data_IF_665133615322
#
_entry.id   IF_665133615322
#
_cell.length_a   1.000
_cell.length_b   1.000
_cell.length_c   1.000
_cell.angle_alpha   90.00
_cell.angle_beta   90.00
_cell.angle_gamma   90.00
#
_symmetry.space_group_name_H-M   'P 1'
#
loop_
_entity.id
_entity.type
_entity.pdbx_description
1 polymer ?
#
# COMPACT_ATOMS: atom_id res chain seq x y z
N UNK A 1 5.00 5.77 19.97
CA UNK A 1 4.85 5.01 18.74
C UNK A 1 5.33 4.12 18.73
N UNK A 2 5.89 2.58 18.33
CA UNK A 2 7.26 1.55 18.24
C UNK A 2 8.02 2.46 16.93
N UNK A 3 9.20 2.01 17.22
CA UNK A 3 10.23 2.63 16.06
C UNK A 3 9.69 1.69 14.57
N UNK A 4 9.62 0.45 14.54
CA UNK A 4 9.07 -0.61 13.75
C UNK A 4 7.71 -0.11 13.47
N UNK A 5 7.29 0.47 13.74
CA UNK A 5 5.67 1.08 13.25
C UNK A 5 5.76 2.58 12.85
N UNK A 6 7.04 3.16 12.93
CA UNK A 6 6.93 4.36 12.24
C UNK A 6 7.80 3.60 10.94
N UNK A 7 8.82 2.95 10.61
CA UNK A 7 9.30 2.47 9.55
C UNK A 7 8.23 1.83 8.67
N UNK A 8 7.21 1.22 8.88
CA UNK A 8 5.95 0.28 8.68
C UNK A 8 5.54 1.63 7.74
N UNK A 9 5.00 2.55 8.42
CA UNK A 9 4.37 3.93 8.25
C UNK A 9 5.02 4.40 6.83
N UNK A 10 6.22 4.53 6.49
CA UNK A 10 7.02 5.50 6.38
C UNK A 10 7.04 4.33 4.92
N UNK A 11 7.23 3.20 4.56
CA UNK A 11 7.10 2.13 3.53
C UNK A 11 5.86 1.82 2.99
N UNK A 12 4.53 2.63 3.93
CA UNK A 12 3.25 2.46 2.82
C UNK A 12 3.16 3.80 2.61
N UNK A 13 3.80 5.08 2.89
CA UNK A 13 4.07 6.39 1.99
C UNK A 13 4.54 6.13 1.19
N UNK A 14 6.06 5.42 0.99
CA UNK A 14 6.43 5.18 -0.03
C UNK A 14 5.81 4.74 -1.14
N UNK A 15 5.31 3.50 -0.77
CA UNK A 15 4.05 3.07 -1.93
C UNK A 15 3.08 3.95 -2.42
N UNK A 16 2.71 4.97 -1.72
CA UNK A 16 1.85 5.80 -1.88
C UNK A 16 2.34 7.02 -3.18
N UNK A 17 3.58 6.83 -2.40
CA UNK A 17 4.07 8.08 -3.75
C UNK A 17 4.29 7.51 -5.11
N UNK A 18 4.70 6.25 -4.75
CA UNK A 18 4.96 5.05 -6.46
C UNK A 18 3.74 4.94 -6.80
N UNK A 19 2.25 4.69 -6.41
CA UNK A 19 1.13 4.42 -6.80
C UNK A 19 0.82 5.88 -7.54
N UNK A 20 1.01 6.89 -6.74
CA UNK A 20 0.79 8.63 -7.33
C UNK A 20 1.90 8.78 -8.33
N UNK A 21 2.92 8.27 -8.56
CA UNK A 21 4.00 8.64 -9.96
C UNK A 21 3.34 7.99 -10.79
N UNK A 22 3.02 6.59 -10.48
CA UNK A 22 2.19 5.46 -11.56
C UNK A 22 1.25 6.31 -12.12
N UNK A 23 0.16 6.67 -11.31
CA UNK A 23 -0.85 7.38 -12.02
C UNK A 23 -0.67 8.55 -13.10
N UNK A 24 0.33 9.31 -12.27
CA UNK A 24 0.64 10.38 -13.36
C UNK A 24 1.30 10.07 -14.57
N UNK A 25 2.19 8.85 -14.46
CA UNK A 25 3.12 8.86 -16.05
C UNK A 25 2.36 8.05 -16.77
N UNK A 26 1.04 7.13 -16.22
CA UNK A 26 -0.12 6.40 -17.55
C UNK A 26 -0.99 7.64 -17.69
N UNK A 27 -1.35 8.54 -16.99
CA UNK A 27 -2.35 9.79 -17.25
C UNK A 27 -1.76 10.44 -18.50
N UNK A 28 -0.41 10.98 -18.36
CA UNK A 28 0.67 11.49 -19.42
C UNK A 28 0.63 10.68 -20.80
N UNK A 29 0.32 9.47 -20.51
CA UNK A 29 0.97 8.68 -21.78
C UNK A 29 2.15 8.54 -21.96
N UNK A 30 3.23 8.92 -20.96
CA UNK A 30 4.32 8.70 -20.51
C UNK A 30 4.63 6.99 -20.66
N UNK A 31 3.57 6.26 -20.22
CA UNK A 31 4.33 4.29 -20.41
C UNK A 31 4.44 3.63 -21.54
N UNK A 32 5.49 3.24 -22.09
CA UNK A 32 5.69 3.01 -23.50
C UNK A 32 4.68 1.81 -23.75
N UNK A 33 4.56 0.99 -22.67
CA UNK A 33 4.28 -0.33 -22.77
C UNK A 33 2.38 -0.32 -22.44
N UNK A 34 2.01 0.34 -22.57
CA UNK A 34 0.44 0.56 -22.83
C UNK A 34 -0.35 0.47 -23.44
N UNK A 35 -1.46 -0.28 -24.09
CA UNK A 35 -2.10 -0.32 -25.24
C UNK A 35 -2.84 1.32 -25.27
N UNK A 36 -3.02 1.44 -26.96
CA UNK A 36 -3.47 2.83 -27.35
C UNK A 36 -4.91 3.29 -26.80
N UNK A 37 -5.03 2.41 -26.16
CA UNK A 37 -6.56 2.60 -25.73
C UNK A 37 -6.74 3.52 -24.72
N UNK A 38 -7.53 4.79 -24.77
CA UNK A 38 -7.80 5.99 -24.06
C UNK A 38 -8.55 5.70 -22.84
N UNK A 39 -9.35 4.74 -22.86
CA UNK A 39 -9.85 4.20 -21.84
C UNK A 39 -9.18 3.62 -20.81
N UNK A 40 -8.26 2.44 -21.08
CA UNK A 40 -7.48 1.15 -20.45
C UNK A 40 -6.76 2.90 -19.56
N UNK A 41 -6.35 3.42 -20.61
CA UNK A 41 -4.62 4.61 -20.17
C UNK A 41 -5.66 5.33 -18.69
N UNK A 42 -7.09 5.91 -19.17
CA UNK A 42 -7.74 6.14 -17.94
C UNK A 42 -8.04 5.65 -16.61
N UNK A 43 -8.63 4.24 -17.08
CA UNK A 43 -8.82 3.43 -15.81
C UNK A 43 -7.59 3.03 -15.07
N UNK A 44 -6.45 2.69 -15.72
CA UNK A 44 -5.46 2.39 -14.95
C UNK A 44 -5.08 3.73 -13.92
N UNK A 45 -4.35 4.96 -14.30
CA UNK A 45 -4.56 5.63 -14.21
C UNK A 45 -5.33 6.44 -12.79
N UNK A 46 -6.79 6.39 -13.07
CA UNK A 46 -8.04 6.65 -12.00
C UNK A 46 -7.75 5.56 -10.53
N UNK A 47 -7.33 4.12 -11.39
CA UNK A 47 -6.83 2.87 -10.34
C UNK A 47 -6.03 3.51 -9.40
N UNK A 48 -4.60 3.79 -9.77
CA UNK A 48 -3.64 3.80 -9.32
C UNK A 48 -3.78 5.14 -8.43
N UNK A 49 -4.40 6.77 -8.96
CA UNK A 49 -4.60 7.67 -7.88
C UNK A 49 -5.57 7.16 -6.43
N UNK A 50 -6.45 6.29 -6.81
CA UNK A 50 -7.55 5.70 -5.90
C UNK A 50 -6.81 5.14 -4.66
N UNK A 51 -5.92 4.49 -5.24
CA UNK A 51 -4.43 3.50 -4.65
C UNK A 51 -3.46 4.16 -3.77
N UNK A 52 -3.40 5.30 -4.53
CA UNK A 52 -2.20 6.10 -3.91
C UNK A 52 -3.12 6.82 -2.54
N UNK A 53 -4.11 7.46 -2.63
CA UNK A 53 -5.18 8.39 -1.87
C UNK A 53 -5.35 7.08 -0.59
N UNK A 54 -5.91 5.94 -1.04
CA UNK A 54 -6.28 5.13 -0.01
C UNK A 54 -4.84 4.61 1.02
N UNK A 55 -3.85 4.60 -0.06
CA UNK A 55 -2.80 4.30 0.85
C UNK A 55 -2.25 5.53 1.53
N UNK A 56 -2.27 6.68 1.45
CA UNK A 56 -2.32 7.68 2.36
C UNK A 56 -2.87 7.93 3.57
N UNK A 57 -4.39 7.47 3.23
CA UNK A 57 -5.48 6.85 4.52
C UNK A 57 -4.74 6.34 5.52
N UNK A 58 -4.21 5.18 4.88
CA UNK A 58 -4.11 4.29 5.90
C UNK A 58 -2.55 4.68 6.40
N UNK A 59 -1.88 5.05 5.99
CA UNK A 59 -0.81 5.81 6.37
C UNK A 59 -0.81 7.03 7.80
N UNK A 60 -1.80 7.60 7.69
CA UNK A 60 -2.00 8.42 8.81
C UNK A 60 -3.29 7.02 10.00
N UNK A 61 -3.98 6.61 9.26
CA UNK A 61 -4.57 5.44 10.48
C UNK A 61 -3.63 4.66 10.92
N UNK A 62 -2.73 4.24 10.68
CA UNK A 62 -1.90 3.85 11.33
C UNK A 62 -1.07 4.05 12.51
N UNK A 63 -1.15 5.39 12.57
CA UNK A 63 -0.58 6.47 13.65
C UNK A 63 -1.48 5.76 15.33
N UNK A 64 -2.83 5.05 14.84
CA UNK A 64 -3.83 5.17 15.77
C UNK A 64 -3.75 3.43 15.98
N UNK A 65 -3.47 3.01 17.22
CA UNK A 65 -3.66 1.26 17.74
C UNK A 65 -5.02 1.35 17.35
N UNK A 66 -5.65 0.97 16.01
CA UNK A 66 -6.68 0.46 15.72
C UNK A 66 -6.51 -0.88 14.84
N UNK A 67 -7.23 -2.30 15.23
CA UNK A 67 -7.60 -3.30 14.61
C UNK A 67 -7.86 -3.12 13.40
N UNK A 68 -8.73 -2.30 12.76
CA UNK A 68 -9.55 -2.07 11.54
C UNK A 68 -8.24 -1.40 10.92
N UNK A 69 -7.50 -0.43 11.15
CA UNK A 69 -6.08 0.29 10.39
C UNK A 69 -5.41 -1.08 10.20
N UNK A 70 -5.09 -2.23 11.12
CA UNK A 70 -3.91 -2.75 11.18
C UNK A 70 -4.69 -4.42 9.81
N UNK A 71 -5.95 -4.60 9.78
CA UNK A 71 -5.95 -5.38 9.13
C UNK A 71 -6.78 -4.76 7.63
N UNK A 72 -6.95 -3.78 7.62
CA UNK A 72 -6.75 -2.49 6.05
C UNK A 72 -5.78 -2.64 5.57
N UNK A 73 -4.92 -2.14 6.03
CA UNK A 73 -3.56 -2.56 5.74
C UNK A 73 -2.86 -3.23 5.09
N UNK A 74 -2.86 -4.36 5.97
CA UNK A 74 -2.22 -5.59 5.41
C UNK A 74 -3.15 -6.02 4.25
N UNK A 75 -4.35 -6.03 4.33
CA UNK A 75 -5.14 -6.63 3.45
C UNK A 75 -4.89 -5.82 2.00
N UNK A 76 -4.80 -4.55 1.83
CA UNK A 76 -5.05 -3.50 0.83
C UNK A 76 -3.37 -4.11 0.39
N UNK A 77 -2.29 -4.10 0.93
CA UNK A 77 -0.68 -4.36 0.57
C UNK A 77 -0.72 -5.89 0.74
N UNK A 78 -1.05 -6.70 0.45
CA UNK A 78 -1.59 -8.00 -0.09
C UNK A 78 -1.82 -8.04 -1.32
N UNK A 79 -2.95 -7.02 -1.33
CA UNK A 79 -3.79 -6.77 -2.86
C UNK A 79 -3.08 -6.36 -3.90
N UNK A 80 -2.24 -5.68 -3.49
CA UNK A 80 -1.08 -4.51 -4.42
C UNK A 80 -0.25 -5.61 -4.60
N UNK A 81 0.21 -6.03 -3.92
CA UNK A 81 1.35 -7.35 -4.09
C UNK A 81 0.91 -8.10 -5.01
N UNK A 82 -0.15 -9.01 -4.81
CA UNK A 82 -0.89 -9.55 -5.88
C UNK A 82 -1.04 -9.31 -7.37
N UNK A 83 -1.07 -8.17 -7.13
CA UNK A 83 -1.51 -6.97 -8.82
C UNK A 83 0.00 -6.61 -9.49
N UNK A 84 0.74 -6.41 -8.72
CA UNK A 84 2.00 -6.22 -8.92
C UNK A 84 2.88 -7.69 -9.63
N UNK A 85 2.49 -8.95 -9.05
CA UNK A 85 2.50 -10.38 -9.67
C UNK A 85 2.18 -10.37 -10.67
N UNK A 86 1.29 -10.08 -10.95
CA UNK A 86 0.15 -10.54 -12.55
C UNK A 86 0.25 -9.52 -13.21
N UNK A 87 1.50 -8.47 -13.35
CA UNK A 87 1.83 -7.34 -14.15
C UNK A 87 3.17 -8.82 -14.93
N UNK A 88 3.62 -8.06 -16.30
CA UNK A 88 4.89 -8.32 -16.57
C UNK A 88 6.11 -8.39 -15.49
N UNK A 89 5.98 -9.11 -14.70
CA UNK A 89 7.64 -9.23 -13.70
C UNK A 89 8.66 -8.78 -14.08
N UNK A 90 8.75 -7.37 -14.35
CA UNK A 90 10.39 -6.57 -14.47
C UNK A 90 11.05 -6.20 -13.34
N UNK A 91 12.56 -5.77 -13.34
CA UNK A 91 12.97 -5.63 -12.31
C UNK A 91 12.67 -4.54 -11.35
N UNK A 92 12.01 -3.76 -12.16
CA UNK A 92 11.03 -2.40 -11.46
C UNK A 92 10.03 -3.04 -10.67
N UNK A 93 9.13 -4.09 -11.39
CA UNK A 93 8.05 -4.47 -10.65
C UNK A 93 8.36 -5.41 -9.21
N UNK A 94 9.60 -6.28 -9.39
CA UNK A 94 10.17 -7.05 -8.45
C UNK A 94 10.47 -5.96 -7.35
N UNK A 95 11.49 -4.67 -7.55
CA UNK A 95 11.97 -3.61 -6.22
C UNK A 95 10.65 -3.22 -5.51
N UNK A 96 9.00 -3.07 -6.98
CA UNK A 96 8.41 -2.12 -6.00
C UNK A 96 7.25 -3.25 -5.14
N UNK A 97 7.40 -4.78 -5.33
CA UNK A 97 6.83 -5.96 -4.83
C UNK A 97 7.31 -5.90 -3.52
N UNK A 98 9.10 -5.82 -3.64
CA UNK A 98 9.85 -5.93 -1.97
C UNK A 98 9.14 -5.04 -1.21
N UNK A 99 9.42 -3.93 -1.70
CA UNK A 99 9.00 -2.55 -1.00
C UNK A 99 7.42 -2.38 -0.54
N UNK A 100 6.47 -3.27 -1.41
CA UNK A 100 5.09 -3.44 -0.64
C UNK A 100 5.03 -4.78 0.51
N UNK A 101 5.90 -5.17 0.11
CA UNK A 101 6.07 -6.57 1.65
C UNK A 101 6.73 -6.52 2.70
N UNK A 102 8.02 -5.45 2.57
CA UNK A 102 8.60 -5.00 4.03
C UNK A 102 7.74 -4.56 4.80
N UNK A 103 6.52 -3.51 4.67
CA UNK A 103 5.59 -2.97 5.94
C UNK A 103 4.73 -4.19 6.15
N UNK A 104 4.56 -5.10 5.60
CA UNK A 104 3.87 -6.46 6.16
C UNK A 104 4.14 -7.12 6.78
N UNK A 105 5.54 -7.56 6.44
CA UNK A 105 6.28 -8.24 7.25
C UNK A 105 6.37 -7.61 8.77
N UNK A 106 6.66 -6.11 9.02
CA UNK A 106 6.78 -5.53 9.92
C UNK A 106 5.00 -5.55 10.73
N UNK A 107 4.34 -5.15 10.01
CA UNK A 107 3.22 -5.07 10.59
C UNK A 107 2.51 -6.50 11.40
N UNK A 108 2.81 -7.74 10.86
CA UNK A 108 2.91 -9.17 11.33
C UNK A 108 3.26 -9.08 12.26
N UNK A 109 4.69 -8.70 12.55
CA UNK A 109 5.68 -8.43 13.70
C UNK A 109 5.14 -8.02 15.06
N UNK A 110 4.91 -6.93 14.69
CA UNK A 110 3.90 -6.26 15.34
C UNK A 110 2.79 -5.83 15.98
N UNK A 111 1.80 -7.04 15.29
CA UNK A 111 0.58 -7.17 15.58
C UNK A 111 -0.04 -7.13 17.37
N UNK A 112 0.83 -7.41 17.76
CA UNK A 112 0.29 -7.09 19.23
C UNK A 112 -0.20 -5.94 19.41
N UNK A 113 0.78 -4.80 19.10
CA UNK A 113 0.29 -3.16 19.52
C UNK A 113 -0.72 -2.93 18.68
N UNK A 114 -1.34 -3.48 17.66
CA UNK A 114 -2.48 -3.35 17.30
C UNK A 114 -3.76 -3.89 17.75
N UNK A 115 -3.61 -5.82 18.31
CA UNK A 115 -4.21 -5.97 18.59
C UNK A 115 -4.72 -6.25 20.28
N UNK A 116 -3.86 -5.43 21.09
CA UNK A 116 -4.08 -5.17 22.50
C UNK A 116 -5.79 -4.89 22.56
N UNK A 117 -6.46 -5.85 22.28
CA UNK A 117 -7.61 -5.24 23.33
C UNK A 117 -7.15 -4.83 24.88
N UNK A 118 -7.48 -3.86 24.98
CA UNK A 118 -8.05 -3.01 26.06
C UNK A 118 -8.87 -4.24 27.04
N UNK A 119 -8.25 -4.51 28.24
CA UNK A 119 -8.61 -5.49 29.15
C UNK A 119 -9.31 -4.52 29.62
N UNK A 120 -10.42 -4.47 29.59
CA UNK A 120 -11.23 -3.39 30.46
C UNK A 120 -12.79 -3.82 30.43
N UNK A 121 -13.63 -4.93 30.64
CA UNK A 121 -13.77 -5.16 32.24
C UNK A 121 -13.73 -6.33 32.45
N UNK A 122 -12.96 -7.18 33.69
CA UNK A 122 -13.48 -8.01 34.52
C UNK A 122 -14.33 -6.69 35.54
N UNK A 123 -16.00 -7.15 35.45
CA UNK A 123 -17.03 -7.36 36.39
C UNK A 123 -18.11 -7.71 36.05
#
# INVERSE_FOLDING_TARGET
MNKSISIARGFVLLNAIIWLAFSIIVATGMHPALPDSVFYKWFLAISAFVSAAFLLLLYFLLKNQSKIAFFLTITFLILIALLTMMDDLGWIDFLVLVVTLIPVVILIKEREWFLKTSRTSQR
#
